data_IF_925845588895
#
_entry.id   IF_925845588895
#
_cell.length_a   1.000
_cell.length_b   1.000
_cell.length_c   1.000
_cell.angle_alpha   90.00
_cell.angle_beta   90.00
_cell.angle_gamma   90.00
#
_symmetry.space_group_name_H-M   'P 1'
#
loop_
_entity.id
_entity.type
_entity.pdbx_description
1 polymer ?
#
# COMPACT_ATOMS: atom_id res chain seq x y z
N UNK A 1 -8.27 7.35 -4.82
CA UNK A 1 -8.89 7.23 -4.37
C UNK A 1 -9.82 8.04 -4.42
N UNK A 2 -11.01 8.60 -4.54
CA UNK A 2 -12.17 9.55 -4.20
C UNK A 2 -12.19 10.37 -3.12
N UNK A 3 -11.96 11.63 -3.21
CA UNK A 3 -12.46 12.72 -1.89
C UNK A 3 -11.01 13.42 -1.98
N UNK A 4 -10.88 14.55 -0.91
CA UNK A 4 -9.53 15.13 -0.78
C UNK A 4 -8.42 14.89 0.36
N UNK A 5 -7.32 14.26 0.06
CA UNK A 5 -6.61 13.77 0.99
C UNK A 5 -5.76 15.30 1.67
N UNK A 6 -6.14 14.85 3.17
CA UNK A 6 -5.93 15.79 4.53
C UNK A 6 -4.30 15.89 4.36
N UNK A 7 -3.98 17.24 4.57
CA UNK A 7 -2.37 17.10 4.43
C UNK A 7 -1.54 16.52 5.91
N UNK A 8 -2.18 16.42 6.37
CA UNK A 8 -2.01 15.53 8.16
C UNK A 8 -1.51 14.07 7.80
N UNK A 9 -2.52 13.48 6.94
CA UNK A 9 -2.91 12.26 6.55
C UNK A 9 -1.25 11.50 6.39
N UNK A 10 -0.49 11.87 5.64
CA UNK A 10 1.16 11.22 5.83
C UNK A 10 1.84 11.47 7.75
N UNK A 11 1.40 12.11 8.19
CA UNK A 11 2.13 12.14 9.46
C UNK A 11 0.89 10.78 10.54
N UNK A 12 -0.17 11.46 9.99
CA UNK A 12 -0.64 10.28 11.04
C UNK A 12 -0.84 8.64 10.32
N UNK A 13 -0.50 8.66 8.86
CA UNK A 13 -0.19 7.19 8.85
C UNK A 13 1.01 6.96 8.99
N UNK A 14 2.03 7.88 9.03
CA UNK A 14 3.78 7.37 9.30
C UNK A 14 3.63 6.95 10.84
N UNK A 15 2.79 7.78 12.05
CA UNK A 15 2.67 7.76 12.98
C UNK A 15 1.65 6.04 13.57
N UNK A 16 1.27 5.80 12.76
CA UNK A 16 -0.13 4.56 13.11
C UNK A 16 -1.32 5.18 12.95
N UNK A 17 -2.15 4.62 12.38
CA UNK A 17 -3.54 5.05 12.49
C UNK A 17 -4.28 4.12 13.39
N UNK A 18 -5.29 4.52 13.98
CA UNK A 18 -6.43 3.86 14.77
C UNK A 18 -7.63 3.56 13.95
N UNK A 19 -7.78 2.33 13.43
CA UNK A 19 -9.20 1.54 12.84
C UNK A 19 -10.45 1.74 13.41
N UNK A 20 -11.58 1.94 12.97
CA UNK A 20 -12.96 1.92 13.51
C UNK A 20 -12.86 0.91 14.21
N UNK A 21 -12.49 -0.39 14.36
CA UNK A 21 -12.72 -1.69 15.00
C UNK A 21 -11.50 -0.95 16.51
N UNK A 22 -10.94 -0.04 16.40
CA UNK A 22 -10.16 0.56 17.71
C UNK A 22 -8.53 -0.10 17.55
N UNK A 23 -8.45 -0.87 15.91
CA UNK A 23 -6.97 -1.68 16.35
C UNK A 23 -6.23 -0.25 15.31
N UNK A 24 -5.10 -0.24 16.46
CA UNK A 24 -4.09 -0.13 15.93
C UNK A 24 -2.95 -0.31 15.11
N UNK A 25 -2.81 0.43 13.48
CA UNK A 25 -1.94 0.00 12.48
C UNK A 25 -0.58 0.22 12.65
N UNK A 26 0.26 -0.23 12.39
CA UNK A 26 1.94 0.08 12.40
C UNK A 26 1.90 1.30 11.44
N UNK A 27 2.87 1.99 11.71
CA UNK A 27 3.89 3.32 10.70
C UNK A 27 3.73 2.44 8.87
N UNK A 28 2.96 3.14 8.48
CA UNK A 28 2.42 3.12 6.68
C UNK A 28 3.12 4.40 5.83
N UNK A 29 3.88 4.35 5.04
CA UNK A 29 4.74 5.28 3.94
C UNK A 29 3.41 5.70 3.03
N UNK A 30 2.98 7.23 2.82
CA UNK A 30 1.98 7.40 2.55
C UNK A 30 2.80 8.46 1.24
N UNK A 31 2.94 8.20 -0.03
CA UNK A 31 3.35 8.67 -1.30
C UNK A 31 2.47 9.19 -1.94
N UNK A 32 1.77 10.67 -2.36
CA UNK A 32 0.78 11.25 -2.97
C UNK A 32 1.54 11.04 -4.70
N UNK A 33 1.06 10.50 -5.30
CA UNK A 33 1.88 9.88 -6.64
C UNK A 33 1.09 11.13 -7.86
N UNK A 34 -0.24 11.34 -7.60
CA UNK A 34 -1.22 12.47 -8.72
C UNK A 34 -1.89 12.57 -7.71
N UNK A 35 -2.00 14.17 -7.15
CA UNK A 35 -3.42 14.71 -7.07
C UNK A 35 -4.32 14.70 -7.72
N UNK A 36 -5.55 14.53 -7.53
CA UNK A 36 -6.90 14.95 -8.72
C UNK A 36 -7.43 15.69 -7.61
N UNK A 37 -7.98 16.99 -8.80
CA UNK A 37 -8.86 18.03 -8.49
C UNK A 37 -10.25 17.86 -7.78
N UNK A 38 -10.95 18.66 -8.51
CA UNK A 38 -12.42 18.69 -7.83
C UNK A 38 -13.15 17.39 -8.72
N UNK A 39 -13.86 16.54 -8.71
CA UNK A 39 -14.20 15.10 -8.92
C UNK A 39 -13.10 14.18 -10.09
N UNK A 40 -12.08 14.31 -9.71
CA UNK A 40 -10.47 13.57 -10.23
C UNK A 40 -10.12 12.25 -9.23
N UNK A 41 -9.93 11.46 -9.91
CA UNK A 41 -9.31 10.70 -8.91
C UNK A 41 -7.60 10.65 -8.49
N UNK A 42 -7.46 10.69 -7.32
CA UNK A 42 -6.17 11.01 -6.64
C UNK A 42 -4.89 9.55 -6.64
N UNK A 43 -3.93 9.41 -7.05
CA UNK A 43 -3.06 8.25 -7.02
C UNK A 43 -2.33 8.57 -6.16
N UNK A 44 -2.18 7.33 -5.12
CA UNK A 44 -1.43 7.40 -4.06
C UNK A 44 -0.81 5.69 -3.97
N UNK A 45 0.74 6.01 -3.62
CA UNK A 45 1.70 4.46 -3.30
C UNK A 45 1.50 4.72 -2.17
N UNK A 46 0.84 3.77 -0.84
CA UNK A 46 1.25 3.23 0.27
C UNK A 46 1.87 1.88 0.21
N UNK A 47 2.63 2.25 1.26
CA UNK A 47 3.75 1.05 1.66
C UNK A 47 3.13 0.74 3.29
N UNK A 48 3.08 -0.50 3.47
CA UNK A 48 2.62 -1.30 4.71
C UNK A 48 3.53 -2.07 5.24
N UNK A 49 3.50 -2.77 6.02
CA UNK A 49 4.52 -4.03 7.00
C UNK A 49 3.39 -4.81 7.12
N UNK A 50 2.12 -4.62 7.14
CA UNK A 50 1.19 -5.61 8.04
C UNK A 50 0.33 -5.84 7.09
N UNK A 51 -0.17 -7.01 7.10
CA UNK A 51 -1.94 -7.41 6.24
C UNK A 51 -3.06 -7.99 6.71
N UNK A 52 -3.39 -6.66 7.58
CA UNK A 52 -4.78 -6.68 7.86
C UNK A 52 -6.24 -6.62 7.06
N UNK A 53 -6.85 -7.42 7.66
CA UNK A 53 -8.22 -7.77 6.69
C UNK A 53 -8.99 -6.24 6.41
N UNK A 54 -9.20 -6.01 4.85
CA UNK A 54 -9.51 -4.30 4.29
C UNK A 54 -8.28 -3.33 4.84
N UNK A 55 -7.24 -3.39 5.57
CA UNK A 55 -6.67 -2.64 6.20
C UNK A 55 -6.65 -0.53 5.30
N UNK A 56 -6.10 -1.14 3.91
CA UNK A 56 -6.20 -0.19 3.32
C UNK A 56 -7.39 0.53 3.08
N UNK A 57 -8.51 -0.28 2.81
CA UNK A 57 -9.60 0.43 2.58
C UNK A 57 -10.01 0.99 3.90
N UNK A 58 -10.09 0.49 5.26
CA UNK A 58 -10.25 1.07 6.62
C UNK A 58 -9.49 2.55 6.96
N UNK A 59 -8.24 2.34 6.34
CA UNK A 59 -7.07 3.81 6.80
C UNK A 59 -7.69 4.87 6.12
N UNK A 60 -8.16 4.56 4.93
CA UNK A 60 -8.40 6.16 4.05
C UNK A 60 -10.06 5.97 4.30
N UNK A 61 -11.00 5.07 4.73
CA UNK A 61 -12.13 5.57 5.31
C UNK A 61 -11.85 6.54 6.68
N UNK A 62 -11.14 6.03 7.49
CA UNK A 62 -10.82 6.98 8.87
C UNK A 62 -10.18 8.62 8.62
N UNK A 63 -9.69 8.82 7.05
CA UNK A 63 -9.00 9.53 6.74
C UNK A 63 -10.66 10.29 5.69
N UNK A 64 -11.64 10.16 5.83
CA UNK A 64 -12.56 10.48 5.07
C UNK A 64 -12.78 10.28 3.28
N UNK A 65 -11.54 9.29 2.77
CA UNK A 65 -11.37 9.24 1.48
C UNK A 65 -12.31 8.09 1.31
N UNK A 66 -12.72 7.38 0.18
CA UNK A 66 -12.97 6.20 -0.81
C UNK A 66 -11.81 5.84 -1.52
N UNK A 67 -11.49 4.59 -1.34
CA UNK A 67 -10.73 3.61 -2.38
C UNK A 67 -11.36 2.85 -3.13
N UNK A 68 -11.55 3.54 -4.77
CA UNK A 68 -12.36 3.23 -5.93
C UNK A 68 -11.53 2.17 -6.54
N UNK A 69 -10.00 2.18 -6.55
CA UNK A 69 -9.13 1.30 -7.52
C UNK A 69 -7.93 1.12 -6.01
N UNK A 70 -7.55 -0.30 -6.08
CA UNK A 70 -6.46 -0.88 -4.98
C UNK A 70 -5.71 -2.03 -6.01
N UNK A 71 -4.68 -1.98 -6.29
CA UNK A 71 -3.41 -2.57 -6.79
C UNK A 71 -2.12 -2.68 -5.93
N UNK A 72 -1.79 -4.40 -5.59
CA UNK A 72 -0.54 -4.23 -5.25
C UNK A 72 0.12 -4.20 -6.30
N UNK A 73 1.73 -3.08 -5.98
CA UNK A 73 2.58 -3.14 -7.06
C UNK A 73 3.93 -4.02 -7.15
N UNK A 74 4.26 -4.30 -5.48
CA UNK A 74 4.97 -5.00 -4.41
C UNK A 74 4.63 -5.79 -3.35
N UNK A 75 5.56 -6.97 -3.08
CA UNK A 75 5.81 -7.22 -1.93
C UNK A 75 6.58 -7.54 -1.32
N UNK A 76 7.21 -7.01 -0.61
CA UNK A 76 8.66 -7.20 -0.21
C UNK A 76 9.97 -6.60 -1.45
N UNK A 77 10.83 -7.54 -1.70
CA UNK A 77 12.07 -7.52 -2.44
C UNK A 77 11.21 -7.96 -4.17
N UNK A 78 9.81 -8.40 -4.34
CA UNK A 78 9.47 -8.53 -5.30
C UNK A 78 8.34 -7.58 -5.74
N UNK A 79 8.73 -7.09 -7.12
CA UNK A 79 8.02 -5.85 -7.91
C UNK A 79 7.31 -6.60 -9.18
N UNK A 80 5.66 -6.41 -9.44
CA UNK A 80 5.06 -6.96 -10.12
C UNK A 80 5.40 -6.54 -11.66
N UNK A 81 5.40 -7.58 -12.20
CA UNK A 81 5.80 -7.14 -13.69
C UNK A 81 5.01 -6.70 -14.55
N UNK A 82 5.05 -5.70 -15.21
CA UNK A 82 4.13 -4.85 -15.90
C UNK A 82 3.60 -5.80 -17.18
N UNK A 83 4.65 -6.57 -17.78
CA UNK A 83 4.23 -7.71 -18.64
C UNK A 83 2.77 -8.49 -18.77
N UNK A 84 2.92 -9.06 -17.22
CA UNK A 84 1.57 -9.49 -16.91
C UNK A 84 0.57 -9.28 -17.36
N UNK A 85 -0.21 -9.83 -17.71
CA UNK A 85 -1.87 -9.58 -18.17
C UNK A 85 -2.43 -10.24 -16.77
N UNK A 86 -3.14 -9.25 -16.47
CA UNK A 86 -4.51 -9.94 -15.19
C UNK A 86 -4.87 -11.12 -15.46
N UNK A 87 -4.54 -12.27 -14.46
CA UNK A 87 -4.47 -13.45 -14.46
C UNK A 87 -3.82 -14.10 -14.89
N UNK A 88 -2.46 -13.45 -15.42
CA UNK A 88 -0.91 -14.87 -15.65
C UNK A 88 -0.19 -14.68 -14.55
N UNK A 89 0.16 -15.59 -14.93
CA UNK A 89 1.75 -16.06 -13.54
C UNK A 89 2.81 -16.58 -14.07
N UNK A 90 3.86 -16.28 -13.66
CA UNK A 90 5.21 -16.69 -14.13
C UNK A 90 6.19 -17.14 -13.02
N UNK A 91 6.51 -18.36 -13.37
CA UNK A 91 8.09 -18.59 -11.84
C UNK A 91 8.94 -17.17 -11.71
N UNK A 92 8.76 -17.52 -10.32
CA UNK A 92 10.06 -16.47 -10.34
C UNK A 92 11.49 -16.55 -10.87
N UNK A 93 12.33 -15.62 -10.95
CA UNK A 93 14.03 -15.82 -11.68
C UNK A 93 14.64 -16.55 -10.53
N UNK A 94 16.26 -16.57 -10.56
CA UNK A 94 16.67 -16.91 -10.20
C UNK A 94 16.94 -16.09 -8.72
N UNK A 95 17.53 -14.91 -9.46
CA UNK A 95 17.70 -13.36 -8.80
C UNK A 95 16.29 -13.00 -7.61
N UNK A 96 15.30 -13.41 -7.74
CA UNK A 96 14.48 -12.78 -7.04
C UNK A 96 14.30 -13.85 -6.16
N UNK A 97 14.47 -15.25 -6.08
CA UNK A 97 14.58 -16.02 -5.71
C UNK A 97 15.64 -16.10 -4.10
N UNK A 98 16.40 -15.96 -4.66
CA UNK A 98 17.97 -15.33 -3.61
C UNK A 98 17.71 -14.04 -2.81
N UNK A 99 16.78 -12.62 -3.63
CA UNK A 99 16.65 -11.71 -2.73
C UNK A 99 15.49 -11.95 -1.56
N UNK A 100 14.61 -12.93 -1.93
CA UNK A 100 13.90 -13.61 -1.05
C UNK A 100 14.39 -14.31 0.18
N UNK A 101 15.50 -15.11 -0.02
CA UNK A 101 15.57 -15.68 1.12
C UNK A 101 17.51 -14.73 1.35
N UNK A 102 17.74 -14.23 1.14
CA UNK A 102 18.63 -13.42 1.89
C UNK A 102 17.47 -12.49 2.75
N UNK A 103 16.53 -11.88 2.35
CA UNK A 103 15.65 -11.37 3.18
C UNK A 103 15.01 -11.41 4.62
N UNK A 104 15.02 -13.42 4.49
CA UNK A 104 15.13 -13.58 5.76
C UNK A 104 16.21 -14.15 6.69
N UNK A 105 17.57 -14.12 6.23
CA UNK A 105 18.79 -14.51 6.55
C UNK A 105 19.24 -13.05 7.77
N UNK A 106 18.58 -12.03 7.07
CA UNK A 106 18.99 -10.50 8.29
C UNK A 106 18.15 -9.80 8.98
N UNK A 107 16.98 -10.92 9.39
CA UNK A 107 16.28 -10.86 10.66
C UNK A 107 16.64 -11.79 11.49
N UNK A 108 18.07 -12.61 12.01
CA UNK A 108 18.28 -13.09 12.86
C UNK A 108 19.54 -12.38 13.64
#
# INVERSE_FOLDING_TARGET
>A
IEGMLPEDAKERMAAGLTLSDGTETLPADLELVRRGGCGELSEIRLTIHEGKFHQVKRMFETLGCHVVYLKRLSMGTLTLDETLKPGEYRPLTREELELLNKTDQEQE
#
